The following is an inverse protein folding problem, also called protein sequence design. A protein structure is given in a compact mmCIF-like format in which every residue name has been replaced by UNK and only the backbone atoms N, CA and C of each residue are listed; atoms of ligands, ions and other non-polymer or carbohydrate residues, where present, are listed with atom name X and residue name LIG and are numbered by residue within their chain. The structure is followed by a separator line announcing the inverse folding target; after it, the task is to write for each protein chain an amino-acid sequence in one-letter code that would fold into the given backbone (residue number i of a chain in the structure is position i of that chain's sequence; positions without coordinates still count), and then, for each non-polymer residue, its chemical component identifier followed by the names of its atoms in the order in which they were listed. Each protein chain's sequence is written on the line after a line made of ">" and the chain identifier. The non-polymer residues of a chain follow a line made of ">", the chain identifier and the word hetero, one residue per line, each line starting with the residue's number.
data_IF_798728502135
#
_entry.id   IF_798728502135
#
_cell.length_a   1.000
_cell.length_b   1.000
_cell.length_c   1.000
_cell.angle_alpha   90.00
_cell.angle_beta   90.00
_cell.angle_gamma   90.00
#
_symmetry.space_group_name_H-M   'P 1'
#
loop_
_entity.id
_entity.type
_entity.pdbx_description
1 polymer ?
#
# COMPACT_ATOMS: atom_id res chain seq x y z
N UNK A 1 18.39 10.18 -35.64
CA UNK A 1 16.85 10.75 -35.08
C UNK A 1 17.18 10.56 -33.44
N UNK A 2 17.22 11.77 -33.09
CA UNK A 2 17.14 12.32 -31.31
C UNK A 2 15.76 11.29 -31.15
N UNK A 3 15.51 10.61 -30.36
CA UNK A 3 14.59 10.67 -29.37
C UNK A 3 13.68 11.80 -29.05
N UNK A 4 12.23 11.99 -29.62
CA UNK A 4 11.42 13.18 -28.92
C UNK A 4 11.67 13.07 -27.24
N UNK A 5 11.81 13.98 -26.72
CA UNK A 5 11.81 14.17 -25.13
C UNK A 5 10.73 14.14 -24.54
N UNK A 6 10.55 12.98 -23.79
CA UNK A 6 8.91 13.19 -23.13
C UNK A 6 8.55 14.38 -22.33
N UNK A 7 7.18 14.54 -23.02
CA UNK A 7 6.71 15.76 -22.57
C UNK A 7 6.38 15.28 -21.02
N UNK A 8 5.54 13.81 -20.48
CA UNK A 8 5.32 14.41 -19.40
C UNK A 8 6.13 14.17 -17.80
N UNK A 9 5.77 14.72 -16.85
CA UNK A 9 6.34 14.99 -15.65
C UNK A 9 6.14 13.77 -14.99
N UNK A 10 7.16 13.46 -13.89
CA UNK A 10 7.07 12.67 -13.38
C UNK A 10 5.63 12.82 -11.99
N UNK A 11 4.93 12.03 -11.55
CA UNK A 11 3.72 12.35 -10.32
C UNK A 11 4.24 13.09 -9.40
N UNK A 12 6.13 12.50 -8.78
CA UNK A 12 6.65 13.00 -7.68
C UNK A 12 7.13 14.69 -7.94
N UNK A 13 7.45 14.88 -9.32
CA UNK A 13 7.75 16.28 -10.04
C UNK A 13 6.24 17.37 -10.09
N UNK A 14 5.05 16.67 -10.13
CA UNK A 14 4.02 17.38 -10.45
C UNK A 14 3.47 17.24 -8.66
N UNK A 15 3.87 16.10 -7.55
CA UNK A 15 3.34 16.90 -6.12
C UNK A 15 4.85 17.98 -5.71
N UNK A 16 5.68 17.26 -5.89
CA UNK A 16 6.50 18.35 -5.53
C UNK A 16 6.65 20.42 -5.89
N UNK A 17 5.50 20.03 -7.27
CA UNK A 17 5.45 21.71 -7.66
C UNK A 17 3.66 21.97 -6.97
N UNK A 18 3.31 21.12 -6.33
CA UNK A 18 1.80 21.26 -5.55
C UNK A 18 0.59 21.03 -6.91
N UNK A 19 1.25 20.79 -7.49
CA UNK A 19 0.07 20.18 -8.56
C UNK A 19 -0.56 18.67 -7.95
N UNK A 20 -2.17 18.72 -7.89
CA UNK A 20 -2.85 17.68 -7.69
C UNK A 20 -2.99 16.60 -8.96
N UNK A 21 -2.68 15.16 -8.75
CA UNK A 21 -2.73 14.85 -9.59
C UNK A 21 -3.95 13.46 -9.41
N UNK A 22 -5.00 13.54 -9.72
CA UNK A 22 -6.43 12.44 -9.42
C UNK A 22 -6.19 11.42 -10.19
N UNK A 23 -6.69 10.48 -9.71
CA UNK A 23 -6.97 9.00 -11.21
C UNK A 23 -7.94 9.40 -11.84
N UNK A 24 -7.74 9.04 -12.98
CA UNK A 24 -8.81 9.19 -14.14
C UNK A 24 -9.62 8.50 -13.65
N UNK A 25 -11.30 9.59 -14.24
CA UNK A 25 -12.34 8.76 -13.88
C UNK A 25 -13.30 7.55 -13.71
N UNK A 26 -12.46 6.93 -15.34
CA UNK A 26 -12.54 5.47 -15.38
C UNK A 26 -11.14 4.71 -15.31
N UNK A 27 -10.18 5.09 -14.47
CA UNK A 27 -9.13 4.16 -13.76
C UNK A 27 -9.14 2.81 -13.33
N UNK A 28 -8.32 3.64 -12.01
CA UNK A 28 -7.83 2.61 -10.72
C UNK A 28 -9.55 2.65 -10.14
N UNK A 29 -10.13 3.37 -9.90
CA UNK A 29 -11.72 3.53 -9.28
C UNK A 29 -12.22 2.33 -9.42
N UNK A 30 -12.40 1.79 -11.19
CA UNK A 30 -13.31 1.01 -11.38
C UNK A 30 -12.40 -0.74 -11.82
N UNK A 31 -11.29 -0.68 -10.61
CA UNK A 31 -10.25 -1.52 -10.72
C UNK A 31 -11.06 -2.20 -9.21
N UNK A 32 -10.71 -3.23 -8.83
CA UNK A 32 -11.17 -4.86 -8.13
C UNK A 32 -9.77 -5.40 -7.97
N UNK A 33 -9.32 -4.93 -7.23
CA UNK A 33 -7.89 -5.51 -7.13
C UNK A 33 -7.53 -6.52 -5.96
N UNK A 34 -7.92 -7.82 -5.99
CA UNK A 34 -7.02 -8.53 -4.70
C UNK A 34 -5.61 -8.56 -4.65
N UNK A 35 -5.33 -8.78 -3.48
CA UNK A 35 -3.80 -8.93 -3.15
C UNK A 35 -3.75 -10.37 -3.27
N UNK A 36 -4.03 -11.13 -3.85
CA UNK A 36 -3.86 -12.80 -4.80
C UNK A 36 -4.58 -12.77 -5.51
N UNK A 37 -3.78 -14.00 -6.31
CA UNK A 37 -3.71 -14.48 -7.75
C UNK A 37 -2.95 -14.14 -8.55
N UNK A 38 -2.99 -13.65 -9.78
CA UNK A 38 -2.18 -13.11 -10.75
C UNK A 38 -3.24 -12.27 -11.70
N UNK A 39 -2.60 -11.50 -12.18
CA UNK A 39 -3.04 -10.29 -12.88
C UNK A 39 -4.20 -10.94 -13.92
N UNK A 40 -4.04 -11.64 -14.54
CA UNK A 40 -5.05 -12.46 -15.55
C UNK A 40 -6.11 -13.18 -14.84
N UNK A 41 -6.28 -13.78 -13.76
CA UNK A 41 -7.23 -14.31 -13.17
C UNK A 41 -7.96 -13.45 -11.70
N UNK A 42 -7.48 -12.68 -10.85
CA UNK A 42 -7.67 -12.13 -10.13
C UNK A 42 -8.04 -11.04 -10.24
N UNK A 43 -8.08 -9.92 -11.02
CA UNK A 43 -8.62 -8.38 -11.46
C UNK A 43 -9.42 -8.65 -12.00
N UNK A 44 -10.79 -7.86 -11.29
CA UNK A 44 -11.93 -7.55 -12.34
C UNK A 44 -12.36 -5.98 -12.19
N UNK A 45 -13.30 -5.99 -13.04
CA UNK A 45 -13.51 -4.28 -13.44
C UNK A 45 -14.85 -3.91 -13.32
N UNK A 46 -15.51 -2.90 -12.73
CA UNK A 46 -16.25 -2.50 -11.88
C UNK A 46 -17.28 -2.01 -13.40
N UNK A 47 -18.55 -1.92 -13.37
CA UNK A 47 -19.17 -1.46 -14.47
C UNK A 47 -19.43 0.23 -14.28
N UNK A 48 -19.49 0.64 -12.82
CA UNK A 48 -19.61 1.97 -12.12
C UNK A 48 -18.78 2.21 -10.77
N UNK A 49 -18.02 2.73 -10.64
CA UNK A 49 -17.27 3.05 -9.01
C UNK A 49 -18.28 2.44 -8.21
N UNK A 50 -19.61 2.70 -8.00
CA UNK A 50 -20.74 2.56 -6.92
C UNK A 50 -21.32 1.56 -7.52
N UNK A 51 -21.56 0.87 -8.61
CA UNK A 51 -21.77 -0.50 -8.57
C UNK A 51 -20.70 -1.82 -8.49
N UNK A 52 -20.55 -2.08 -7.10
CA UNK A 52 -19.54 -2.86 -6.86
C UNK A 52 -20.59 -4.79 -7.05
N UNK A 53 -21.81 -4.90 -7.39
CA UNK A 53 -22.07 -6.19 -7.73
C UNK A 53 -22.17 -6.61 -9.16
N UNK A 54 -21.93 -5.31 -10.30
CA UNK A 54 -21.50 -6.04 -11.48
C UNK A 54 -19.62 -5.90 -12.05
N UNK A 55 -19.68 -6.95 -11.90
CA UNK A 55 -18.04 -6.95 -12.76
C UNK A 55 -17.73 -8.09 -13.72
N UNK A 56 -16.68 -7.19 -14.48
CA UNK A 56 -16.58 -8.72 -15.21
C UNK A 56 -14.73 -8.60 -15.63
N UNK A 57 -14.07 -9.82 -16.11
CA UNK A 57 -12.62 -10.19 -15.85
C UNK A 57 -11.91 -8.66 -16.51
N UNK A 58 -10.92 -8.75 -16.21
CA UNK A 58 -10.13 -7.38 -16.48
C UNK A 58 -9.00 -8.26 -17.51
N UNK A 59 -9.00 -9.21 -17.69
CA UNK A 59 -8.34 -10.17 -18.79
C UNK A 59 -9.66 -11.21 -19.00
N UNK A 60 -9.64 -11.65 -20.55
CA UNK A 60 -10.58 -12.30 -21.44
C UNK A 60 -9.74 -13.56 -21.43
N UNK A 61 -9.82 -14.47 -20.56
CA UNK A 61 -9.10 -15.59 -20.92
C UNK A 61 -9.72 -16.26 -22.57
N UNK A 62 -10.66 -16.69 -22.98
CA UNK A 62 -11.45 -17.19 -24.23
C UNK A 62 -10.75 -16.39 -25.38
N UNK A 63 -11.27 -14.64 -25.24
CA UNK A 63 -10.38 -14.06 -26.45
C UNK A 63 -9.12 -13.23 -26.37
N UNK A 64 -8.28 -13.80 -25.12
CA UNK A 64 -7.06 -13.48 -25.20
C UNK A 64 -6.85 -12.18 -24.76
N UNK A 65 -7.36 -11.20 -24.17
CA UNK A 65 -7.45 -10.30 -24.65
C UNK A 65 -7.40 -9.21 -23.32
N UNK A 66 -7.09 -7.91 -23.02
CA UNK A 66 -7.22 -7.68 -21.61
C UNK A 66 -8.57 -6.23 -22.16
N UNK A 67 -9.09 -5.99 -20.72
CA UNK A 67 -10.49 -5.26 -20.59
C UNK A 67 -10.30 -3.57 -21.42
N UNK A 68 -11.21 -2.86 -22.47
CA UNK A 68 -10.32 -2.08 -22.98
C UNK A 68 -10.16 -0.62 -21.44
N UNK A 69 -10.42 -0.82 -20.65
CA UNK A 69 -9.76 0.01 -19.38
C UNK A 69 -8.08 -0.23 -19.34
N UNK A 70 -7.74 -1.15 -19.94
CA UNK A 70 -6.23 -1.32 -19.78
C UNK A 70 -5.11 -0.12 -20.53
N UNK A 71 -5.78 0.28 -21.45
CA UNK A 71 -5.44 1.02 -22.38
C UNK A 71 -5.68 2.33 -21.84
N UNK A 72 -6.03 2.93 -21.10
CA UNK A 72 -6.78 4.64 -20.59
C UNK A 72 -5.50 4.69 -19.58
N UNK A 73 -5.47 5.63 -19.41
CA UNK A 73 -4.49 6.60 -18.77
C UNK A 73 -4.58 6.29 -17.21
N UNK A 74 -3.78 5.98 -16.00
CA UNK A 74 -4.12 6.15 -14.46
C UNK A 74 -4.47 6.88 -13.65
N UNK A 75 -4.47 8.23 -14.54
CA UNK A 75 -4.31 9.67 -14.11
C UNK A 75 -4.90 10.56 -14.98
N UNK A 76 -5.54 11.40 -14.20
CA UNK A 76 -5.91 12.75 -15.20
C UNK A 76 -5.18 13.44 -16.21
N UNK A 77 -4.12 14.22 -15.26
CA UNK A 77 -3.09 14.47 -15.83
C UNK A 77 -1.79 13.29 -16.40
N UNK A 78 -1.32 12.93 -17.54
CA UNK A 78 -0.60 11.87 -17.92
C UNK A 78 0.78 12.23 -17.09
N UNK A 79 1.44 11.02 -16.07
CA UNK A 79 2.47 10.78 -16.09
C UNK A 79 3.46 10.08 -16.33
N UNK A 80 4.64 10.13 -16.55
CA UNK A 80 5.66 9.52 -16.72
C UNK A 80 6.21 8.38 -16.61
N UNK A 81 5.87 8.53 -14.79
CA UNK A 81 6.37 7.52 -13.54
C UNK A 81 5.56 8.17 -12.82
N UNK A 82 5.26 6.86 -11.56
CA UNK A 82 4.63 6.97 -10.50
C UNK A 82 5.35 6.31 -9.53
N UNK A 83 5.93 6.81 -8.64
CA UNK A 83 6.21 5.91 -7.27
C UNK A 83 5.00 5.29 -6.07
N UNK A 84 5.15 4.35 -6.33
CA UNK A 84 4.06 3.50 -4.87
C UNK A 84 4.51 3.06 -3.53
N UNK A 85 3.90 3.78 -2.85
CA UNK A 85 4.25 2.82 -1.23
C UNK A 85 3.30 2.29 -0.65
N UNK A 86 3.26 1.11 0.68
CA UNK A 86 2.31 0.44 0.88
C UNK A 86 2.12 1.33 2.52
N UNK A 87 1.08 1.86 2.80
CA UNK A 87 0.90 2.52 3.85
C UNK A 87 1.38 1.82 5.40
N UNK A 88 0.25 0.80 5.26
CA UNK A 88 0.49 -0.48 6.45
C UNK A 88 1.84 -0.49 6.75
N UNK A 89 2.52 -0.81 5.53
CA UNK A 89 4.46 -1.40 6.01
C UNK A 89 5.39 -0.06 6.77
N UNK A 90 5.07 1.35 6.07
CA UNK A 90 5.40 2.21 6.50
C UNK A 90 5.10 2.93 8.07
N UNK A 91 3.98 2.49 8.54
CA UNK A 91 3.41 2.63 9.67
C UNK A 91 3.74 1.70 10.89
N UNK A 92 4.36 0.17 9.84
CA UNK A 92 4.07 -1.25 10.57
C UNK A 92 5.45 -0.96 11.78
N UNK A 93 6.75 0.01 12.00
CA UNK A 93 7.49 -0.12 12.57
C UNK A 93 6.88 0.36 13.85
N UNK A 94 6.35 1.88 13.83
CA UNK A 94 5.63 3.00 14.66
C UNK A 94 4.74 2.22 15.20
N UNK A 95 3.79 1.23 14.67
CA UNK A 95 2.72 0.64 15.12
C UNK A 95 3.01 -0.33 16.21
N UNK A 96 4.08 -0.85 15.89
CA UNK A 96 4.40 -2.27 17.16
C UNK A 96 5.34 -1.32 17.85
N UNK A 97 5.51 -0.36 17.85
CA UNK A 97 6.31 0.48 19.23
C UNK A 97 5.26 0.98 20.06
N UNK A 98 3.88 1.32 19.28
CA UNK A 98 2.95 1.60 20.29
C UNK A 98 2.18 0.45 20.63
N UNK A 99 2.35 -0.50 20.37
CA UNK A 99 1.66 -1.77 20.91
C UNK A 99 2.42 -1.85 22.08
N UNK A 100 3.51 -2.18 21.75
CA UNK A 100 4.38 -2.66 22.73
C UNK A 100 5.13 -1.70 23.76
N UNK A 101 4.56 -0.80 23.86
CA UNK A 101 4.80 0.62 24.90
C UNK A 101 4.44 -0.16 26.19
N UNK A 102 3.20 -0.61 26.61
CA UNK A 102 2.95 -1.21 27.92
C UNK A 102 4.16 -2.42 28.22
N UNK A 103 4.39 -3.16 26.95
CA UNK A 103 5.29 -3.78 27.46
C UNK A 103 6.61 -3.30 27.80
N UNK A 104 7.14 -2.30 28.49
CA UNK A 104 8.28 -2.03 27.52
C UNK A 104 8.84 -1.07 29.50
N UNK A 105 8.07 -1.49 30.48
CA UNK A 105 8.46 -0.63 31.45
C UNK A 105 9.18 -1.54 31.98
N UNK A 106 10.89 -0.62 32.33
CA UNK A 106 12.23 -1.08 33.20
C UNK A 106 11.74 -1.98 34.78
N UNK A 107 10.56 -1.25 35.15
CA UNK A 107 10.02 -1.51 36.61
C UNK A 107 9.03 -2.52 36.87
N UNK A 108 8.76 -3.05 35.33
CA UNK A 108 7.56 -4.26 35.26
C UNK A 108 8.45 -5.40 36.10
N UNK A 109 7.98 -6.14 36.73
CA UNK A 109 8.69 -6.97 37.45
C UNK A 109 8.28 -8.62 36.89
N UNK A 110 9.28 -9.51 36.02
CA UNK A 110 8.85 -10.32 35.69
C UNK A 110 7.75 -10.80 34.48
N UNK A 111 7.34 -9.27 33.87
CA UNK A 111 6.06 -9.74 33.15
C UNK A 111 6.32 -10.44 31.87
N UNK A 112 7.29 -10.11 30.78
CA UNK A 112 7.85 -10.24 29.37
C UNK A 112 9.00 -10.61 28.99
N UNK A 113 9.48 -12.16 29.66
CA UNK A 113 10.58 -12.89 29.31
C UNK A 113 11.24 -13.25 27.93
N UNK A 114 10.36 -12.46 26.95
CA UNK A 114 11.17 -12.83 25.22
C UNK A 114 11.20 -11.49 24.82
N UNK A 115 10.90 -9.94 25.76
CA UNK A 115 11.45 -8.94 25.40
C UNK A 115 12.86 -8.62 25.31
N UNK A 116 13.68 -8.31 24.35
CA UNK A 116 14.86 -8.00 23.61
C UNK A 116 15.13 -7.01 23.74
N UNK A 117 16.12 -6.17 24.71
CA UNK A 117 16.42 -4.76 24.70
C UNK A 117 18.10 -4.72 23.87
N UNK A 118 18.50 -3.67 23.01
CA UNK A 118 19.47 -3.54 22.57
C UNK A 118 20.14 -2.35 21.37
N UNK A 119 20.60 -1.71 20.94
CA UNK A 119 21.42 -1.12 19.56
C UNK A 119 21.18 -1.15 18.42
N UNK A 120 20.42 -0.57 18.23
CA UNK A 120 19.93 -0.68 16.77
C UNK A 120 20.83 -0.39 15.49
N UNK A 121 21.34 -1.73 15.31
CA UNK A 121 22.39 -1.86 14.36
C UNK A 121 21.85 -1.58 12.61
N UNK A 122 22.45 -0.38 11.97
CA UNK A 122 21.84 0.03 10.50
C UNK A 122 20.87 0.74 10.94
N UNK A 123 21.30 2.21 10.93
CA UNK A 123 20.13 3.46 11.35
C UNK A 123 19.78 3.73 9.88
N UNK A 124 18.31 3.99 10.13
CA UNK A 124 17.76 4.28 9.10
C UNK A 124 17.59 6.53 8.95
N UNK A 125 18.72 6.56 9.25
CA UNK A 125 18.99 7.94 9.71
C UNK A 125 19.78 8.14 7.67
N UNK A 126 19.14 9.52 7.44
CA UNK A 126 19.31 9.98 6.15
C UNK A 126 21.39 10.02 6.52
N UNK A 127 21.98 9.46 5.23
CA UNK A 127 23.28 10.24 5.58
C UNK A 127 24.10 11.76 5.41
N UNK A 128 23.37 12.32 6.45
CA UNK A 128 23.38 13.98 6.50
C UNK A 128 23.36 14.26 8.15
N UNK A 129 23.08 13.87 8.97
CA UNK A 129 23.24 14.53 10.50
C UNK A 129 24.52 14.17 11.05
N UNK A 130 25.64 15.11 10.98
CA UNK A 130 26.93 15.45 11.02
C UNK A 130 26.93 16.12 12.87
N UNK A 131 26.33 15.67 13.45
CA UNK A 131 25.55 16.02 15.44
C UNK A 131 25.54 14.75 16.25
N UNK A 132 27.12 14.01 16.52
CA UNK A 132 27.25 12.46 16.99
C UNK A 132 26.86 13.19 18.43
N UNK A 133 26.01 13.59 19.07
CA UNK A 133 25.39 13.26 20.45
C UNK A 133 25.71 11.61 21.01
N UNK A 134 27.15 11.95 21.31
CA UNK A 134 27.58 10.56 22.16
C UNK A 134 27.00 9.79 22.96
N UNK A 135 25.66 10.37 23.51
CA UNK A 135 24.83 9.63 24.45
C UNK A 135 23.29 8.95 24.49
N UNK A 136 23.33 8.58 22.64
CA UNK A 136 22.08 7.83 22.29
C UNK A 136 22.45 6.26 22.48
N UNK A 137 22.83 6.42 23.81
CA UNK A 137 23.18 4.56 24.23
C UNK A 137 21.91 3.56 24.59
N UNK A 138 20.64 4.61 24.83
CA UNK A 138 19.48 3.82 24.99
C UNK A 138 19.01 2.89 24.36
N UNK A 139 18.74 1.59 25.30
CA UNK A 139 18.61 0.77 24.86
C UNK A 139 17.23 0.30 24.21
N UNK A 140 17.12 0.05 22.92
CA UNK A 140 15.98 0.35 21.79
C UNK A 140 15.19 -1.22 22.32
N UNK A 141 13.88 -1.50 22.00
CA UNK A 141 13.13 -2.67 21.94
C UNK A 141 13.51 -3.15 20.63
N UNK A 142 13.83 -4.37 20.55
CA UNK A 142 14.34 -5.16 18.72
C UNK A 142 13.28 -6.31 19.06
N UNK A 143 12.69 -7.18 20.24
CA UNK A 143 11.86 -7.70 20.32
C UNK A 143 10.85 -7.96 21.20
N UNK A 144 9.72 -8.32 21.43
CA UNK A 144 8.49 -8.38 22.12
C UNK A 144 7.54 -9.29 22.02
N UNK A 145 6.54 -10.28 22.78
CA UNK A 145 5.73 -10.55 22.10
C UNK A 145 6.02 -12.27 21.36
N UNK A 146 7.36 -12.37 21.44
CA UNK A 146 7.33 -13.32 20.18
C UNK A 146 8.05 -12.78 18.95
N UNK A 147 7.04 -11.52 18.78
CA UNK A 147 7.57 -11.07 17.07
C UNK A 147 8.88 -10.27 17.34
N UNK A 148 10.16 -10.51 16.31
CA UNK A 148 10.96 -9.19 16.04
C UNK A 148 10.41 -8.06 15.91
N UNK A 149 10.94 -6.87 16.17
CA UNK A 149 10.75 -5.54 15.58
C UNK A 149 10.73 -5.33 14.00
N UNK A 150 9.53 -4.92 13.33
CA UNK A 150 10.17 -4.99 11.87
C UNK A 150 10.34 -4.04 11.18
N UNK A 151 11.89 -4.30 11.43
CA UNK A 151 12.87 -2.85 10.56
C UNK A 151 12.48 -3.54 8.96
N UNK A 152 12.76 -2.25 8.74
CA UNK A 152 13.43 -2.24 6.94
C UNK A 152 12.79 -2.49 5.80
N UNK A 153 10.72 -2.64 6.76
CA UNK A 153 9.92 -3.32 5.90
C UNK A 153 9.07 -2.00 4.80
N UNK A 154 9.67 -0.67 5.03
CA UNK A 154 8.87 0.35 3.98
C UNK A 154 9.42 -0.34 2.51
N UNK A 155 8.58 -0.85 1.73
CA UNK A 155 8.20 -1.19 0.48
C UNK A 155 8.21 0.16 -0.45
N UNK A 156 8.93 0.15 -1.97
CA UNK A 156 8.38 1.49 -2.98
C UNK A 156 8.82 0.61 -3.99
N UNK A 157 7.79 1.32 -5.34
CA UNK A 157 8.10 0.49 -6.16
C UNK A 157 7.27 1.84 -7.74
N UNK A 158 8.65 1.50 -8.51
CA UNK A 158 8.50 2.81 -9.22
C UNK A 158 8.07 2.09 -10.87
N UNK A 159 6.77 2.91 -10.83
CA UNK A 159 5.95 2.68 -12.50
C UNK A 159 6.20 2.98 -13.28
N UNK A 160 6.63 2.61 -14.60
CA UNK A 160 6.76 3.52 -15.35
C UNK A 160 5.87 2.95 -16.88
N UNK A 161 5.86 3.85 -17.84
CA UNK A 161 5.13 3.48 -19.32
C UNK A 161 5.88 2.22 -19.92
N UNK A 162 5.07 0.88 -20.07
CA UNK A 162 5.91 -0.18 -21.15
C UNK A 162 5.76 1.02 -22.76
N UNK A 163 5.12 1.49 -23.02
CA UNK A 163 5.25 2.33 -24.52
C UNK A 163 6.21 3.50 -24.44
N UNK A 164 6.73 3.57 -24.39
CA UNK A 164 7.89 5.01 -25.09
C UNK A 164 7.26 6.22 -25.70
N UNK A 165 7.79 7.23 -25.65
CA UNK A 165 7.15 8.42 -25.72
C UNK A 165 7.77 7.97 -27.60
N UNK A 166 7.04 8.20 -28.63
CA UNK A 166 7.04 8.29 -29.92
C UNK A 166 6.54 9.87 -30.89
N UNK A 167 6.36 11.15 -30.09
CA UNK A 167 6.48 12.27 -30.22
C UNK A 167 5.08 12.51 -31.20
N UNK A 168 4.49 11.78 -30.77
CA UNK A 168 2.66 11.53 -30.69
C UNK A 168 2.09 10.87 -29.65
N UNK A 169 2.20 9.89 -29.09
CA UNK A 169 1.49 8.98 -28.28
C UNK A 169 2.51 8.26 -27.68
N UNK A 170 1.87 7.59 -26.39
CA UNK A 170 3.21 6.71 -25.39
C UNK A 170 3.65 7.52 -24.64
N UNK A 171 4.59 7.32 -23.56
CA UNK A 171 5.10 8.30 -22.72
C UNK A 171 4.59 8.13 -21.05
N UNK A 172 3.38 7.85 -21.34
CA UNK A 172 2.79 8.22 -20.06
C UNK A 172 2.07 6.89 -19.32
N UNK A 173 2.12 6.72 -17.98
CA UNK A 173 1.63 5.45 -17.39
C UNK A 173 0.15 5.22 -17.22
N UNK A 174 -0.49 3.94 -18.26
CA UNK A 174 -1.66 3.55 -18.55
C UNK A 174 -2.11 2.48 -16.94
N UNK A 175 -3.39 2.11 -17.00
CA UNK A 175 -3.97 1.01 -16.16
C UNK A 175 -3.19 -0.33 -16.55
N UNK A 176 -3.28 -0.39 -17.58
CA UNK A 176 -2.28 -1.71 -17.44
C UNK A 176 -0.96 -1.87 -17.53
N UNK A 177 -0.09 -0.99 -17.42
CA UNK A 177 1.10 -0.55 -16.95
C UNK A 177 1.35 -0.36 -14.91
N UNK A 178 0.55 0.05 -14.72
CA UNK A 178 -0.05 0.26 -13.60
C UNK A 178 -0.21 -0.83 -12.46
N UNK A 179 -1.31 -1.99 -13.26
CA UNK A 179 -1.43 -3.15 -12.12
C UNK A 179 -0.63 -4.08 -12.88
N UNK A 180 0.05 -4.63 -13.98
CA UNK A 180 0.72 -5.52 -14.23
C UNK A 180 2.23 -5.13 -13.82
N UNK A 181 2.78 -4.08 -12.81
CA UNK A 181 3.57 -4.16 -12.13
C UNK A 181 3.22 -4.16 -10.93
N UNK A 182 2.26 -3.60 -10.55
CA UNK A 182 1.59 -3.27 -8.72
C UNK A 182 1.50 -4.42 -8.28
N UNK A 183 0.35 -5.69 -8.59
CA UNK A 183 -0.60 -6.21 -8.53
C UNK A 183 0.93 -7.84 -8.14
N UNK A 184 1.95 -8.18 -9.04
CA UNK A 184 2.67 -9.25 -8.75
C UNK A 184 3.27 -8.72 -7.17
N UNK A 185 3.47 -7.40 -7.22
CA UNK A 185 4.47 -6.53 -6.26
C UNK A 185 3.63 -6.98 -4.73
N UNK A 186 2.79 -6.35 -5.13
CA UNK A 186 1.75 -6.60 -3.51
C UNK A 186 1.67 -8.29 -2.97
N UNK A 187 1.49 -8.90 -4.27
CA UNK A 187 1.20 -10.42 -4.12
C UNK A 187 2.51 -11.08 -3.45
N UNK A 188 3.67 -10.44 -3.28
CA UNK A 188 4.90 -10.85 -3.03
C UNK A 188 5.05 -10.34 -1.76
N UNK A 189 4.50 -9.00 -1.31
CA UNK A 189 4.49 -8.40 0.17
C UNK A 189 3.29 -9.13 0.73
N UNK A 190 2.33 -9.62 0.35
CA UNK A 190 1.40 -10.33 0.99
C UNK A 190 1.27 -10.30 2.56
N UNK A 191 2.74 -11.32 3.07
CA UNK A 191 2.82 -11.73 4.21
C UNK A 191 3.28 -10.55 5.27
N UNK A 192 3.77 -9.28 4.76
CA UNK A 192 3.89 -8.31 5.09
C UNK A 192 3.36 -7.39 5.64
N UNK A 193 2.15 -7.29 4.48
CA UNK A 193 1.08 -6.55 4.99
C UNK A 193 -0.09 -7.43 5.82
N UNK A 194 -0.16 -8.40 5.85
CA UNK A 194 -0.52 -9.32 6.86
C UNK A 194 -0.11 -9.37 8.11
N UNK A 195 1.23 -9.43 8.34
CA UNK A 195 1.85 -8.53 9.35
C UNK A 195 1.89 -7.51 10.26
N UNK A 196 1.46 -6.24 9.12
CA UNK A 196 1.48 -5.22 9.35
C UNK A 196 -0.14 -4.50 9.78
N UNK A 197 -0.85 -5.26 9.17
CA UNK A 197 -2.63 -5.25 9.18
C UNK A 197 -2.58 -5.76 10.98
N UNK A 198 -2.43 -6.89 11.22
CA UNK A 198 -2.15 -7.69 12.41
C UNK A 198 -2.15 -6.76 13.58
N UNK A 199 -0.95 -6.54 13.74
CA UNK A 199 0.28 -5.53 14.33
C UNK A 199 -1.30 -4.43 14.83
N UNK A 200 -1.65 -3.55 13.74
CA UNK A 200 -2.43 -2.71 13.75
C UNK A 200 -3.71 -2.82 14.56
N UNK A 201 -3.88 -4.08 13.94
CA UNK A 201 -4.88 -4.54 15.42
C UNK A 201 -5.24 -5.21 16.57
N UNK A 202 -3.99 -4.71 17.17
CA UNK A 202 -2.95 -5.02 18.28
C UNK A 202 -2.73 -6.78 18.65
N UNK A 203 -2.70 -7.33 17.54
CA UNK A 203 -2.19 -8.57 17.48
C UNK A 203 -1.08 -8.84 17.92
N UNK A 204 -0.54 -9.82 18.09
CA UNK A 204 0.64 -10.66 18.42
C UNK A 204 0.82 -11.90 17.15
N UNK A 205 0.07 -11.55 16.36
CA UNK A 205 0.20 -12.74 15.28
C UNK A 205 -0.39 -11.89 13.93
N UNK A 206 0.38 -11.98 12.74
CA UNK A 206 0.09 -11.73 11.42
C UNK A 206 -1.95 -12.02 11.05
N UNK A 207 -2.20 -11.53 10.55
CA UNK A 207 -3.87 -11.93 9.79
C UNK A 207 -3.61 -13.12 9.00
N UNK A 208 -4.76 -14.02 9.29
CA UNK A 208 -4.52 -15.20 8.47
C UNK A 208 -4.33 -15.28 6.94
N UNK A 209 -3.64 -16.54 6.66
CA UNK A 209 -3.28 -15.94 5.14
C UNK A 209 -4.52 -16.34 3.97
N UNK A 210 -5.48 -16.83 4.51
CA UNK A 210 -7.11 -16.52 4.20
C UNK A 210 -7.68 -15.14 3.79
N UNK A 211 -7.24 -14.38 4.76
CA UNK A 211 -7.80 -12.93 4.96
C UNK A 211 -7.96 -12.26 3.38
N UNK A 212 -9.17 -12.04 2.50
CA UNK A 212 -9.20 -11.38 1.65
C UNK A 212 -9.05 -10.13 1.35
N UNK A 213 -8.02 -9.32 1.15
CA UNK A 213 -7.51 -7.99 0.97
C UNK A 213 -7.62 -7.50 -0.24
N UNK A 214 -7.93 -6.29 -0.18
CA UNK A 214 -8.51 -5.34 -1.20
C UNK A 214 -7.52 -4.36 -1.72
N UNK A 215 -6.81 -3.92 -2.46
CA UNK A 215 -6.15 -2.68 -2.39
C UNK A 215 -6.92 -1.50 -2.73
N UNK A 216 -7.30 -0.38 -2.11
CA UNK A 216 -7.61 1.09 -2.13
C UNK A 216 -6.87 1.99 -2.93
N UNK A 217 -7.09 2.28 -4.15
CA UNK A 217 -6.10 3.07 -4.85
C UNK A 217 -7.21 3.98 -5.00
N UNK A 218 -7.39 5.16 -3.94
CA UNK A 218 -8.04 6.36 -3.63
C UNK A 218 -6.60 7.30 -4.57
N UNK A 219 -5.76 6.96 -3.78
CA UNK A 219 -4.68 7.71 -3.83
C UNK A 219 -3.74 6.79 -4.61
N UNK A 220 -2.96 7.39 -5.89
CA UNK A 220 -2.46 7.09 -6.76
C UNK A 220 -1.07 6.36 -6.27
N UNK A 221 -0.29 7.13 -5.00
CA UNK A 221 0.96 6.71 -5.13
C UNK A 221 0.76 6.11 -3.41
N UNK A 222 -0.19 5.92 -2.62
CA UNK A 222 -0.19 5.50 -1.44
C UNK A 222 -1.22 4.37 -1.31
N UNK A 223 -0.98 3.35 -1.63
CA UNK A 223 -1.66 2.43 -1.16
C UNK A 223 -2.22 1.49 0.41
N UNK A 224 -3.38 1.87 -0.27
CA UNK A 224 -3.59 1.21 1.48
C UNK A 224 -4.84 -0.50 1.38
N UNK A 225 -4.13 -1.22 1.93
CA UNK A 225 -5.26 -2.85 2.15
C UNK A 225 -6.62 -2.57 2.76
N UNK A 226 -7.33 -3.13 2.29
CA UNK A 226 -8.50 -3.36 3.09
C UNK A 226 -9.04 -4.50 2.99
N UNK A 227 -9.78 -5.12 4.27
CA UNK A 227 -10.66 -6.01 4.10
C UNK A 227 -11.67 -5.83 2.98
N UNK A 228 -11.78 -7.16 1.91
CA UNK A 228 -13.14 -7.01 1.03
C UNK A 228 -14.25 -6.60 1.75
N UNK A 229 -14.96 -6.65 2.75
CA UNK A 229 -15.82 -6.83 2.66
C UNK A 229 -16.31 -5.09 3.42
N UNK A 230 -15.17 -4.34 4.30
CA UNK A 230 -14.93 -2.96 4.49
C UNK A 230 -14.57 -2.38 3.09
N UNK A 231 -13.77 -2.72 1.93
CA UNK A 231 -14.02 -2.76 0.86
C UNK A 231 -15.18 -1.72 0.63
N UNK A 232 -16.44 -2.69 0.30
CA UNK A 232 -17.40 -3.00 -0.33
C UNK A 232 -18.64 -2.28 0.73
N UNK A 233 -18.27 -2.16 2.11
CA UNK A 233 -19.13 -1.13 2.65
C UNK A 233 -18.73 -0.02 2.61
N UNK A 234 -17.39 0.99 2.82
CA UNK A 234 -16.95 1.90 2.01
C UNK A 234 -17.43 2.41 1.60
N UNK A 235 -17.48 1.86 -0.29
CA UNK A 235 -18.30 2.26 -1.45
C UNK A 235 -19.88 2.12 -0.90
N UNK A 236 -20.24 1.71 -0.53
CA UNK A 236 -22.07 1.46 -0.54
C UNK A 236 -21.79 2.82 0.84
N UNK A 237 -21.34 3.40 1.14
CA UNK A 237 -21.62 4.50 1.73
C UNK A 237 -21.72 4.09 4.13
N UNK A 238 -21.66 2.26 3.43
CA UNK A 238 -21.96 1.73 5.24
C UNK A 238 -20.26 1.65 6.13
N UNK A 239 -21.32 2.19 7.45
CA UNK A 239 -20.11 1.93 8.53
C UNK A 239 -19.72 0.10 8.54
N UNK A 240 -18.85 -0.22 8.25
CA UNK A 240 -18.20 -1.74 8.46
C UNK A 240 -17.80 -1.64 9.89
N UNK A 241 -18.22 -2.45 10.58
CA UNK A 241 -17.58 -3.02 11.93
C UNK A 241 -17.16 -4.54 12.00
N UNK A 242 -16.02 -5.01 11.68
CA UNK A 242 -15.58 -5.85 11.74
C UNK A 242 -14.32 -6.26 13.06
N UNK A 243 -15.03 -7.44 13.60
CA UNK A 243 -14.32 -8.20 14.80
C UNK A 243 -12.82 -8.91 14.19
N UNK A 244 -11.55 -8.69 14.40
CA UNK A 244 -10.28 -9.36 13.69
C UNK A 244 -9.81 -9.53 15.00
N UNK A 245 -9.73 -10.93 15.42
CA UNK A 245 -9.19 -11.69 16.67
C UNK A 245 -9.66 -11.06 18.49
N UNK A 246 -11.13 -10.54 18.07
CA UNK A 246 -11.84 -10.19 19.44
C UNK A 246 -11.94 -8.44 19.43
N UNK A 247 -10.92 -7.78 18.55
CA UNK A 247 -11.06 -6.65 18.39
C UNK A 247 -11.95 -5.75 17.43
N UNK A 248 -12.93 -4.79 17.86
CA UNK A 248 -13.64 -4.35 16.47
C UNK A 248 -12.62 -3.34 16.29
N UNK A 249 -12.46 -3.20 14.40
CA UNK A 249 -11.94 -2.45 13.96
C UNK A 249 -13.25 -1.54 13.40
N UNK A 250 -13.34 -0.27 14.15
CA UNK A 250 -13.56 0.87 13.79
C UNK A 250 -13.18 1.99 12.93
N UNK A 251 -13.64 2.23 11.29
CA UNK A 251 -13.24 3.10 10.46
C UNK A 251 -14.14 3.90 10.86
N UNK A 252 -13.16 5.30 12.39
CA UNK A 252 -13.74 6.79 12.38
C UNK A 252 -13.37 7.55 10.99
N UNK A 253 -14.77 7.79 10.61
CA UNK A 253 -14.27 9.08 9.89
C UNK A 253 -14.51 10.23 10.03
N UNK A 254 -13.52 10.84 11.10
CA UNK A 254 -14.02 12.00 11.56
C UNK A 254 -14.17 13.36 10.22
N UNK A 255 -15.86 13.52 10.10
CA UNK A 255 -15.63 14.72 9.07
C UNK A 255 -16.09 15.80 10.35
N UNK A 256 -15.09 17.06 10.18
CA UNK A 256 -15.39 17.90 10.93
C UNK A 256 -16.62 18.91 10.08
N UNK A 257 -17.41 19.19 10.42
CA UNK A 257 -18.65 20.02 10.84
C UNK A 257 -17.95 21.86 10.20
#
# INVERSE_FOLDING_TARGET
>A
MSAAENPYRTYEALKAARTTVAGAPNSAKLLFIPVQGTVQSAIEVLSDPRDLDTRTPYYDQAAGTYHPVSALPISELKVSSITVHVSELEDWEENWLNVHEEHSEPDAPAAFPDAKWGKLSGGGGDEDDEDEDEDDDEPTLLRCCKQDRPRGKNAKLTIKPSKAWDGRDGGFVTVHDYVSALHPWLVRLRGDILGAMGTADGLDEPLGNETDLVVNCDALHSLMMELRTSWIGHRKGLHVREAVGGRLRTSEIVTSE
#
